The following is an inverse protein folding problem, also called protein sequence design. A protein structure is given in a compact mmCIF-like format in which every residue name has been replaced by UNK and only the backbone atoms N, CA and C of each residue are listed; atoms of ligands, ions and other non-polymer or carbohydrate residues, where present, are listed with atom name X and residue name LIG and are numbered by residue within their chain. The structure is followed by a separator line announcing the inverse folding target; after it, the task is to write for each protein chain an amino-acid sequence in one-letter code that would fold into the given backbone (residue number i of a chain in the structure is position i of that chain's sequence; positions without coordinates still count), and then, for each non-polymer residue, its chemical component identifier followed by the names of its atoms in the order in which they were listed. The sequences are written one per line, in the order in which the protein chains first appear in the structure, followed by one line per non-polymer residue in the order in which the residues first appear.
data_IF_001531848481
#
_entry.id   IF_001531848481
#
_cell.length_a   1.000
_cell.length_b   1.000
_cell.length_c   1.000
_cell.angle_alpha   90.00
_cell.angle_beta   90.00
_cell.angle_gamma   90.00
#
_symmetry.space_group_name_H-M   'P 1'
#
loop_
_entity.id
_entity.type
_entity.pdbx_description
1 polymer ?
#
# COMPACT_ATOMS: atom_id res chain seq x y z
N UNK A 1 25.86 -28.43 3.09
CA UNK A 1 24.88 -29.09 4.07
C UNK A 1 23.56 -28.62 4.23
N UNK A 2 22.09 -28.62 3.02
CA UNK A 2 20.97 -28.39 3.68
C UNK A 2 20.43 -28.13 5.32
N UNK A 3 20.75 -27.10 5.57
CA UNK A 3 19.92 -26.80 6.88
C UNK A 3 18.60 -27.52 6.92
N UNK A 4 17.75 -27.85 8.34
CA UNK A 4 16.65 -27.93 8.32
C UNK A 4 16.13 -27.03 9.43
N UNK A 5 14.59 -26.70 9.31
CA UNK A 5 14.34 -26.15 9.84
C UNK A 5 13.38 -26.53 10.93
N UNK A 6 12.82 -25.63 11.87
CA UNK A 6 12.14 -26.14 13.23
C UNK A 6 10.75 -26.89 12.71
N UNK A 7 10.08 -27.27 11.56
CA UNK A 7 9.30 -27.88 11.07
C UNK A 7 10.17 -28.86 10.71
N UNK A 8 11.19 -29.06 10.00
CA UNK A 8 11.72 -30.51 9.69
C UNK A 8 11.82 -30.32 7.82
N UNK A 9 11.73 -28.79 7.44
CA UNK A 9 11.61 -28.68 5.92
C UNK A 9 13.08 -27.95 5.62
N UNK A 10 13.20 -28.54 4.70
CA UNK A 10 14.59 -28.57 3.94
C UNK A 10 14.74 -26.98 3.58
N UNK A 11 15.66 -26.24 4.16
CA UNK A 11 16.24 -24.88 3.92
C UNK A 11 17.30 -24.99 2.54
N UNK A 12 17.05 -23.94 1.37
CA UNK A 12 17.53 -24.13 0.05
C UNK A 12 18.10 -22.80 -0.30
N UNK A 13 18.83 -22.45 -1.46
CA UNK A 13 19.19 -21.11 -1.95
C UNK A 13 18.03 -21.16 -2.70
N UNK A 14 17.20 -19.69 -2.94
CA UNK A 14 15.83 -19.51 -4.00
C UNK A 14 16.27 -19.60 -5.55
N UNK A 15 17.95 -19.37 -5.29
CA UNK A 15 18.44 -19.86 -7.08
C UNK A 15 18.24 -21.38 -7.39
N UNK A 16 18.15 -22.45 -6.21
CA UNK A 16 18.12 -23.49 -6.56
C UNK A 16 16.81 -23.95 -7.27
N UNK A 17 15.91 -23.27 -7.32
CA UNK A 17 14.30 -23.19 -7.30
C UNK A 17 13.63 -22.27 -8.23
N UNK A 18 14.17 -20.95 -8.19
CA UNK A 18 13.79 -20.21 -9.28
C UNK A 18 15.23 -19.12 -9.68
N UNK A 19 14.86 -18.14 -10.74
CA UNK A 19 16.20 -17.05 -11.03
C UNK A 19 15.16 -15.95 -10.83
N UNK A 20 15.92 -14.70 -10.61
CA UNK A 20 15.52 -13.23 -10.36
C UNK A 20 15.70 -12.56 -11.57
N UNK A 21 15.29 -12.23 -12.23
CA UNK A 21 15.59 -11.31 -13.57
C UNK A 21 15.26 -9.77 -13.17
N UNK A 22 16.33 -9.16 -13.64
CA UNK A 22 16.10 -7.85 -13.53
C UNK A 22 15.00 -7.23 -15.28
N UNK A 23 14.43 -6.34 -14.65
CA UNK A 23 13.59 -5.31 -15.78
C UNK A 23 14.57 -4.88 -16.48
N UNK A 24 13.72 -4.45 -17.39
CA UNK A 24 14.21 -3.52 -18.70
C UNK A 24 14.57 -1.87 -18.18
N UNK A 25 16.34 -1.92 -19.05
CA UNK A 25 16.72 -0.15 -18.58
C UNK A 25 16.59 0.72 -19.54
N UNK A 26 14.71 1.02 -18.94
CA UNK A 26 14.55 2.40 -19.68
C UNK A 26 14.98 3.76 -19.70
N UNK A 27 15.02 4.32 -21.14
CA UNK A 27 16.21 5.68 -20.77
C UNK A 27 14.96 6.47 -19.82
N UNK A 28 15.19 7.83 -19.42
CA UNK A 28 14.37 8.90 -18.87
C UNK A 28 13.28 9.51 -20.03
N UNK A 29 13.76 9.59 -21.17
CA UNK A 29 13.18 10.10 -22.20
C UNK A 29 12.31 9.18 -22.73
N UNK A 30 12.03 7.83 -22.70
CA UNK A 30 10.92 7.22 -23.12
C UNK A 30 9.95 7.09 -21.82
N UNK A 31 9.42 7.44 -21.03
CA UNK A 31 8.41 7.46 -20.02
C UNK A 31 7.67 8.61 -20.41
N UNK A 32 6.49 8.63 -20.21
CA UNK A 32 5.36 9.65 -20.58
C UNK A 32 4.13 8.92 -20.15
N UNK A 33 3.21 9.99 -20.22
CA UNK A 33 2.21 10.15 -19.66
C UNK A 33 0.83 8.75 -20.00
N UNK A 34 1.24 8.61 -21.52
CA UNK A 34 0.14 7.69 -21.68
C UNK A 34 0.87 6.35 -22.46
N UNK A 35 0.19 5.41 -22.46
CA UNK A 35 1.33 3.68 -23.16
C UNK A 35 0.60 2.56 -21.67
N UNK A 36 1.76 1.87 -21.75
CA UNK A 36 1.75 0.38 -21.05
C UNK A 36 2.77 1.17 -19.50
N UNK A 37 2.20 0.17 -18.71
CA UNK A 37 2.52 0.88 -17.29
C UNK A 37 4.03 0.51 -16.99
N UNK A 38 4.99 0.93 -16.85
CA UNK A 38 6.17 0.44 -16.24
C UNK A 38 6.23 0.37 -14.79
N UNK A 39 6.42 -0.68 -14.19
CA UNK A 39 6.97 -1.22 -12.75
C UNK A 39 8.27 -0.52 -11.91
N UNK A 40 8.12 0.36 -11.58
CA UNK A 40 9.08 1.32 -10.79
C UNK A 40 9.06 0.26 -8.92
N UNK A 41 10.33 0.94 -8.53
CA UNK A 41 10.35 0.42 -6.45
C UNK A 41 9.07 0.89 -6.45
N UNK A 42 8.60 2.14 -6.71
CA UNK A 42 7.49 2.80 -6.47
C UNK A 42 6.51 2.32 -6.11
N UNK A 43 6.20 1.39 -6.86
CA UNK A 43 4.74 0.71 -7.45
C UNK A 43 4.83 -0.41 -6.77
N UNK A 44 5.61 -1.31 -6.18
CA UNK A 44 6.23 -2.10 -5.38
C UNK A 44 5.80 -2.11 -4.26
N UNK A 45 4.74 -2.30 -3.36
CA UNK A 45 4.08 -2.17 -2.27
C UNK A 45 4.18 -3.24 -1.23
N UNK A 46 4.33 -3.79 -0.47
CA UNK A 46 4.28 -4.84 0.82
C UNK A 46 2.59 -5.55 0.31
N UNK A 47 2.85 -6.60 -0.37
CA UNK A 47 2.46 -7.70 -0.89
C UNK A 47 1.69 -7.59 -2.38
N UNK A 48 1.55 -6.30 -2.92
CA UNK A 48 0.74 -6.21 -4.16
C UNK A 48 1.61 -4.89 -4.77
N UNK A 49 1.09 -4.66 -6.11
CA UNK A 49 1.52 -3.58 -7.32
C UNK A 49 0.79 -2.82 -7.26
N UNK A 50 1.19 -1.46 -6.62
CA UNK A 50 0.16 0.22 -7.22
C UNK A 50 0.68 0.53 -8.20
N UNK A 51 -0.78 0.84 -9.33
CA UNK A 51 -0.22 1.31 -10.47
C UNK A 51 -0.72 2.76 -9.92
N UNK A 52 -0.97 3.35 -9.50
CA UNK A 52 -2.26 4.93 -9.05
C UNK A 52 -1.07 6.04 -9.75
N UNK A 53 0.25 5.62 -9.47
CA UNK A 53 1.48 7.01 -9.72
C UNK A 53 2.49 6.17 -10.70
N UNK A 54 1.94 5.18 -11.56
CA UNK A 54 2.94 4.37 -12.73
C UNK A 54 3.39 5.23 -13.83
N UNK A 55 4.24 5.36 -13.75
CA UNK A 55 5.16 6.01 -15.49
C UNK A 55 4.76 4.86 -16.38
N UNK A 56 4.39 5.36 -17.99
CA UNK A 56 4.15 4.59 -18.89
C UNK A 56 5.11 5.18 -19.89
N UNK A 57 5.58 3.85 -20.66
CA UNK A 57 5.91 3.53 -21.69
C UNK A 57 5.54 3.94 -22.93
N UNK A 58 6.39 4.11 -23.93
CA UNK A 58 4.95 4.01 -25.44
C UNK A 58 5.15 2.43 -25.76
N UNK A 59 3.90 1.94 -26.58
CA UNK A 59 3.33 1.00 -27.19
C UNK A 59 4.60 -0.23 -28.16
N UNK A 60 5.49 0.69 -28.38
CA UNK A 60 6.50 0.23 -28.88
C UNK A 60 7.02 -1.11 -28.24
N UNK A 61 7.28 -0.82 -26.77
CA UNK A 61 8.12 -1.73 -26.08
C UNK A 61 7.20 -3.15 -25.53
N UNK A 62 6.18 -3.45 -26.23
CA UNK A 62 5.76 -4.71 -26.09
C UNK A 62 6.36 -5.84 -26.90
N UNK A 63 6.91 -5.22 -27.97
CA UNK A 63 8.29 -6.20 -28.36
C UNK A 63 9.47 -6.63 -27.93
N UNK A 64 9.45 -5.98 -26.48
CA UNK A 64 10.94 -6.46 -26.22
C UNK A 64 10.50 -7.62 -25.21
N UNK A 65 11.75 -8.40 -24.83
CA UNK A 65 11.64 -9.93 -24.45
C UNK A 65 10.51 -10.48 -23.64
N UNK A 66 9.39 -11.30 -23.86
CA UNK A 66 8.41 -11.71 -22.38
C UNK A 66 9.17 -11.36 -21.34
N UNK A 67 10.32 -11.86 -20.82
CA UNK A 67 10.70 -12.04 -19.80
C UNK A 67 10.70 -10.46 -18.86
N UNK A 68 10.48 -9.59 -19.50
CA UNK A 68 10.18 -8.38 -19.10
C UNK A 68 8.71 -7.66 -18.97
N UNK A 69 7.68 -8.66 -19.23
CA UNK A 69 6.11 -8.26 -19.29
C UNK A 69 6.27 -8.70 -17.19
N UNK A 70 5.05 -8.53 -17.45
CA UNK A 70 4.47 -8.36 -16.07
C UNK A 70 3.41 -9.12 -16.03
N UNK A 71 2.65 -9.57 -15.87
CA UNK A 71 1.04 -10.32 -15.50
C UNK A 71 0.56 -11.26 -14.62
N UNK A 72 -0.56 -10.90 -14.35
CA UNK A 72 -1.48 -11.93 -13.23
C UNK A 72 -0.47 -12.69 -12.43
N UNK A 73 0.17 -12.92 -11.31
CA UNK A 73 0.49 -13.95 -10.31
C UNK A 73 1.89 -13.88 -10.38
N UNK A 74 2.33 -12.61 -11.29
CA UNK A 74 3.74 -12.60 -11.52
C UNK A 74 3.99 -12.35 -10.06
N UNK A 75 5.54 -12.24 -9.41
CA UNK A 75 6.44 -12.39 -8.36
C UNK A 75 7.42 -11.12 -8.32
N UNK A 76 7.39 -10.37 -7.63
CA UNK A 76 8.77 -8.95 -7.75
C UNK A 76 9.07 -8.61 -6.34
N UNK A 77 10.21 -7.87 -6.87
CA UNK A 77 10.90 -8.14 -5.68
C UNK A 77 11.45 -6.61 -5.82
N UNK A 78 11.78 -5.54 -4.94
CA UNK A 78 12.28 -4.01 -4.77
C UNK A 78 13.87 -4.90 -4.73
N UNK A 79 14.98 -4.22 -5.84
CA UNK A 79 16.24 -4.53 -5.91
C UNK A 79 16.65 -3.13 -5.65
N UNK A 80 16.21 -2.14 -5.46
CA UNK A 80 16.78 -0.64 -5.17
C UNK A 80 16.18 -0.09 -3.96
N UNK A 81 16.60 0.43 -3.22
CA UNK A 81 15.73 1.42 -1.79
C UNK A 81 17.18 2.09 -1.01
N UNK A 82 16.56 2.51 0.14
CA UNK A 82 17.14 3.39 0.74
C UNK A 82 17.61 2.10 1.81
N UNK A 83 18.75 1.86 2.50
CA UNK A 83 19.45 1.22 3.48
C UNK A 83 18.22 0.63 4.54
N UNK A 84 18.39 -0.83 5.05
CA UNK A 84 18.02 -1.23 6.27
C UNK A 84 17.74 -0.25 7.44
N UNK A 85 19.18 0.42 7.97
CA UNK A 85 19.00 1.30 8.59
C UNK A 85 18.24 2.73 8.56
N UNK A 86 17.02 2.10 7.17
CA UNK A 86 16.34 3.49 7.45
C UNK A 86 14.97 2.92 7.51
N UNK A 87 13.78 3.59 8.28
CA UNK A 87 12.65 3.25 8.78
C UNK A 87 11.86 2.38 7.69
N UNK A 88 11.62 3.17 6.62
CA UNK A 88 11.16 2.78 5.56
C UNK A 88 11.73 2.35 4.24
N UNK A 89 12.59 1.30 4.62
CA UNK A 89 13.76 0.60 3.41
C UNK A 89 12.60 -0.39 2.71
N UNK A 90 12.43 -0.49 1.01
CA UNK A 90 12.10 -1.20 0.29
C UNK A 90 12.83 -1.87 -0.33
N UNK A 91 13.89 -1.94 -0.08
CA UNK A 91 14.80 -2.98 -0.42
C UNK A 91 14.09 -4.32 -0.07
N UNK A 92 13.83 -5.31 -1.10
CA UNK A 92 13.76 -6.67 -0.62
C UNK A 92 12.37 -6.62 -0.60
N UNK A 93 12.03 -5.47 -0.97
CA UNK A 93 9.93 -5.21 -0.73
C UNK A 93 9.20 -6.44 -1.76
N UNK A 94 8.78 -7.38 -1.51
CA UNK A 94 7.79 -8.55 -2.33
C UNK A 94 6.65 -7.70 -2.26
N UNK A 95 6.45 -8.11 -3.73
CA UNK A 95 4.82 -7.83 -4.30
C UNK A 95 4.32 -8.79 -5.45
N UNK A 96 3.16 -9.37 -5.09
CA UNK A 96 2.20 -10.22 -6.46
C UNK A 96 1.50 -9.05 -7.14
N UNK A 97 1.56 -9.46 -8.74
CA UNK A 97 0.66 -8.36 -9.59
C UNK A 97 -0.73 -9.10 -9.67
N UNK A 98 -1.76 -8.36 -9.42
CA UNK A 98 -3.40 -8.28 -9.16
C UNK A 98 -3.62 -9.07 -10.63
N UNK A 99 -4.81 -9.84 -10.91
CA UNK A 99 -5.80 -10.36 -11.99
C UNK A 99 -6.48 -9.05 -12.38
N UNK A 100 -6.34 -8.35 -11.75
CA UNK A 100 -7.76 -7.12 -11.96
C UNK A 100 -6.51 -6.11 -12.37
N UNK A 101 -4.97 -6.08 -12.81
CA UNK A 101 -4.19 -5.19 -13.55
C UNK A 101 -3.73 -5.22 -14.98
N UNK A 102 -3.82 -3.91 -15.77
CA UNK A 102 -3.34 -4.86 -16.59
C UNK A 102 -1.52 -5.29 -17.07
N UNK A 103 -1.53 -5.94 -18.30
CA UNK A 103 0.12 -5.93 -18.30
C UNK A 103 0.94 -4.88 -18.32
N UNK A 104 2.32 -5.10 -17.35
CA UNK A 104 2.91 -3.84 -17.51
C UNK A 104 4.15 -4.73 -17.70
N UNK A 105 5.21 -3.66 -17.51
CA UNK A 105 6.67 -3.32 -17.88
C UNK A 105 7.55 -3.99 -17.09
N UNK A 106 8.55 -4.72 -16.54
CA UNK A 106 9.25 -4.60 -15.78
C UNK A 106 10.79 -3.68 -16.23
N UNK A 107 11.03 -2.44 -14.86
CA UNK A 107 12.04 -1.16 -14.93
C UNK A 107 12.85 -2.28 -13.89
N UNK A 108 14.25 -1.76 -14.49
CA UNK A 108 15.53 -2.55 -14.38
C UNK A 108 15.98 -2.41 -12.84
N UNK A 109 15.19 -2.24 -11.65
CA UNK A 109 15.19 -2.06 -10.47
C UNK A 109 14.27 -2.66 -9.93
N UNK A 110 13.62 -3.23 -10.35
CA UNK A 110 12.63 -4.24 -9.84
C UNK A 110 12.84 -5.71 -10.36
N UNK A 111 12.96 -6.96 -9.75
CA UNK A 111 13.16 -7.99 -9.70
C UNK A 111 12.17 -8.85 -10.01
N UNK A 112 11.96 -10.02 -11.13
CA UNK A 112 11.05 -10.84 -11.16
C UNK A 112 11.30 -12.14 -10.88
N UNK A 113 10.13 -13.06 -10.35
CA UNK A 113 11.07 -14.16 -9.80
C UNK A 113 10.27 -15.25 -10.53
N UNK A 114 10.86 -16.07 -11.27
CA UNK A 114 10.61 -16.80 -12.82
C UNK A 114 11.08 -18.71 -12.14
N UNK A 115 10.39 -19.36 -11.73
CA UNK A 115 10.15 -20.81 -11.30
C UNK A 115 11.05 -21.28 -11.82
N UNK A 116 11.77 -22.33 -12.03
CA UNK A 116 13.02 -23.04 -12.56
C UNK A 116 11.81 -24.56 -13.22
N UNK A 117 11.21 -24.87 -12.25
CA UNK A 117 10.66 -26.30 -12.35
C UNK A 117 9.53 -26.59 -11.96
N UNK A 118 7.72 -26.00 -12.14
CA UNK A 118 6.66 -26.36 -11.47
C UNK A 118 6.76 -27.69 -10.72
N UNK A 119 7.16 -28.57 -11.14
CA UNK A 119 7.09 -29.66 -10.37
C UNK A 119 8.00 -29.99 -9.28
N UNK A 120 9.08 -29.00 -8.61
CA UNK A 120 9.53 -29.06 -7.52
C UNK A 120 9.06 -27.64 -6.78
N UNK A 121 8.55 -26.45 -7.49
CA UNK A 121 8.71 -25.24 -6.29
C UNK A 121 7.04 -24.88 -7.32
N UNK A 122 6.51 -23.78 -6.22
CA UNK A 122 5.23 -23.55 -6.52
C UNK A 122 5.44 -21.74 -6.12
N UNK A 123 4.65 -20.73 -7.44
CA UNK A 123 5.26 -19.45 -7.49
C UNK A 123 4.42 -19.09 -6.68
N UNK A 124 2.92 -19.15 -5.88
CA UNK A 124 2.41 -18.84 -5.25
C UNK A 124 3.32 -19.18 -3.51
N UNK A 125 3.47 -20.00 -3.28
CA UNK A 125 4.70 -20.29 -2.19
C UNK A 125 5.94 -19.66 -2.11
N UNK A 126 6.38 -18.95 -2.99
CA UNK A 126 7.79 -18.57 -2.97
C UNK A 126 7.42 -17.03 -2.74
N UNK A 127 6.46 -16.80 -2.95
CA UNK A 127 5.68 -15.43 -3.06
C UNK A 127 5.84 -15.16 -1.50
N UNK A 128 4.78 -15.93 -0.68
CA UNK A 128 4.47 -15.75 0.72
C UNK A 128 6.07 -16.03 1.79
N UNK A 129 6.85 -16.93 1.26
CA UNK A 129 8.21 -17.02 1.73
C UNK A 129 8.78 -16.17 1.63
N UNK A 130 8.96 -15.33 0.23
CA UNK A 130 9.89 -14.57 0.55
C UNK A 130 9.32 -13.22 0.88
N UNK A 131 7.74 -13.26 0.94
CA UNK A 131 7.02 -11.89 1.89
C UNK A 131 7.47 -11.93 3.44
N UNK A 132 8.16 -13.22 3.83
CA UNK A 132 7.79 -13.44 5.64
C UNK A 132 9.16 -11.87 5.87
N UNK A 133 9.36 -11.52 6.93
CA UNK A 133 9.71 -10.40 7.74
C UNK A 133 11.30 -10.43 7.89
N UNK A 134 11.46 -11.98 8.07
CA UNK A 134 13.25 -12.23 8.17
C UNK A 134 13.36 -12.57 7.05
N UNK A 135 12.68 -13.25 5.53
CA UNK A 135 13.25 -13.45 4.17
C UNK A 135 13.74 -11.76 3.86
N UNK A 136 13.12 -10.69 3.60
CA UNK A 136 13.27 -9.65 3.36
C UNK A 136 14.18 -8.69 4.40
N UNK A 137 14.23 -9.25 5.41
CA UNK A 137 15.58 -8.73 6.07
C UNK A 137 16.73 -9.28 5.72
N UNK A 138 16.82 -10.59 5.62
CA UNK A 138 18.00 -11.26 5.02
C UNK A 138 18.33 -10.71 3.43
N UNK A 139 17.82 -10.11 3.04
CA UNK A 139 17.47 -9.78 1.55
C UNK A 139 18.10 -8.10 1.16
N UNK A 140 17.52 -7.53 2.98
CA UNK A 140 18.06 -6.16 2.60
C UNK A 140 19.28 -6.16 3.19
N UNK A 141 19.92 -7.17 4.16
CA UNK A 141 21.25 -7.21 5.08
C UNK A 141 22.29 -7.74 3.31
N UNK A 142 21.59 -7.96 2.52
CA UNK A 142 22.49 -8.36 1.05
C UNK A 142 23.08 -7.08 0.37
N UNK A 143 22.17 -6.21 0.41
CA UNK A 143 22.15 -5.15 -0.28
C UNK A 143 23.87 -3.66 0.47
N UNK A 144 24.13 -3.89 -1.02
CA UNK A 144 25.36 -2.59 -0.90
C UNK A 144 24.67 -1.20 -1.36
N UNK A 145 25.40 0.15 -0.40
CA UNK A 145 25.16 1.05 -0.93
C UNK A 145 25.32 2.35 0.15
N UNK A 146 25.11 3.45 -0.02
CA UNK A 146 24.52 4.30 0.74
C UNK A 146 23.35 4.54 1.50
N UNK A 147 23.39 5.30 2.85
CA UNK A 147 22.32 5.46 3.55
C UNK A 147 21.01 5.31 2.80
N UNK A 148 20.59 6.17 1.53
CA UNK A 148 19.78 6.61 1.05
C UNK A 148 19.81 5.65 -0.52
N UNK A 149 20.98 4.60 -0.94
CA UNK A 149 20.30 4.19 -1.96
C UNK A 149 21.15 2.58 -1.80
N UNK A 150 20.61 1.99 -1.45
CA UNK A 150 20.97 0.58 -1.25
C UNK A 150 20.59 -0.25 -2.46
N UNK A 151 21.40 -1.06 -2.91
CA UNK A 151 21.05 -2.49 -4.43
C UNK A 151 21.27 -3.41 -4.25
N UNK A 152 20.64 -4.54 -4.30
CA UNK A 152 20.88 -6.05 -3.91
C UNK A 152 20.61 -6.48 -5.64
N UNK A 153 21.71 -7.12 -5.94
CA UNK A 153 21.95 -8.32 -7.34
C UNK A 153 20.97 -9.02 -7.23
N UNK A 154 20.56 -9.98 -8.37
CA UNK A 154 19.19 -10.70 -8.50
C UNK A 154 20.12 -12.05 -7.97
N UNK A 155 21.75 -12.55 -8.12
CA UNK A 155 22.57 -13.32 -7.84
C UNK A 155 22.82 -13.42 -5.72
N UNK A 156 22.60 -12.26 -5.59
CA UNK A 156 22.22 -11.76 -3.98
C UNK A 156 20.68 -12.67 -3.34
N UNK A 157 19.64 -12.22 -4.17
CA UNK A 157 18.80 -12.47 -3.81
C UNK A 157 18.68 -13.77 -3.40
N UNK A 158 18.97 -14.52 -5.16
CA UNK A 158 19.03 -16.24 -5.02
C UNK A 158 19.55 -17.09 -4.22
N UNK A 159 20.99 -16.26 -3.90
CA UNK A 159 21.73 -17.09 -2.26
C UNK A 159 20.92 -16.60 -1.26
N UNK A 160 19.69 -16.57 -0.87
CA UNK A 160 18.65 -16.36 0.31
C UNK A 160 18.23 -17.90 0.42
N UNK A 161 18.59 -18.48 1.32
CA UNK A 161 18.01 -19.39 2.16
C UNK A 161 16.10 -19.47 2.07
N UNK A 162 15.30 -20.77 1.59
CA UNK A 162 14.32 -20.29 1.68
C UNK A 162 13.94 -21.85 2.29
N UNK A 163 12.90 -21.91 3.22
CA UNK A 163 12.17 -22.89 3.40
C UNK A 163 11.59 -23.85 2.15
N UNK A 164 11.89 -24.88 1.88
CA UNK A 164 11.27 -25.43 0.73
C UNK A 164 10.26 -26.87 1.19
N UNK A 165 9.16 -26.48 1.61
CA UNK A 165 8.87 -28.30 2.23
C UNK A 165 8.37 -28.64 0.88
N UNK A 166 7.32 -30.00 0.74
CA UNK A 166 6.95 -30.79 -0.44
C UNK A 166 6.01 -30.23 -0.89
N UNK A 167 5.67 -30.26 -2.47
CA UNK A 167 4.92 -29.76 -3.19
C UNK A 167 3.86 -29.59 -3.22
N UNK A 168 2.97 -30.29 -2.34
CA UNK A 168 1.50 -30.89 -1.82
C UNK A 168 1.00 -29.44 -1.02
N UNK A 169 2.23 -29.42 -0.29
CA UNK A 169 2.69 -28.70 1.40
C UNK A 169 2.28 -26.77 0.73
N UNK A 170 3.58 -27.04 -0.30
CA UNK A 170 3.33 -25.68 -0.88
C UNK A 170 2.03 -25.13 -1.48
N UNK A 171 1.69 -25.88 -2.29
CA UNK A 171 0.36 -25.57 -2.86
C UNK A 171 -1.06 -25.64 -1.92
N UNK A 172 -0.75 -26.09 -1.00
CA UNK A 172 -1.40 -26.23 0.43
C UNK A 172 -1.80 -24.68 0.60
N UNK A 173 -0.35 -24.66 1.63
CA UNK A 173 0.25 -23.08 1.99
C UNK A 173 -0.71 -21.94 1.19
N UNK A 174 0.25 -22.17 0.00
CA UNK A 174 -0.31 -20.80 -0.99
C UNK A 174 -1.54 -21.02 -1.21
N UNK A 175 -2.74 -21.76 -1.50
CA UNK A 175 -3.86 -21.75 -1.73
C UNK A 175 -4.57 -21.27 -0.51
N UNK A 176 -4.51 -21.52 0.55
CA UNK A 176 -5.12 -20.92 1.93
C UNK A 176 -5.15 -19.49 1.88
N UNK A 177 -3.55 -19.60 1.63
CA UNK A 177 -3.09 -17.94 1.85
C UNK A 177 -3.74 -16.67 0.78
N UNK A 178 -3.62 -17.08 -0.19
CA UNK A 178 -4.26 -16.91 -1.59
C UNK A 178 -5.63 -16.72 -0.97
N UNK A 179 -6.53 -17.53 -0.43
CA UNK A 179 -7.95 -17.42 -0.37
C UNK A 179 -8.12 -16.17 0.65
N UNK A 180 -7.37 -15.66 1.81
CA UNK A 180 -7.48 -14.38 2.92
C UNK A 180 -6.89 -13.53 1.97
N UNK A 181 -6.28 -13.35 1.09
CA UNK A 181 -5.59 -12.19 0.04
C UNK A 181 -6.94 -11.86 -0.52
N UNK A 182 -7.39 -12.99 -1.58
CA UNK A 182 -8.46 -12.55 -2.16
C UNK A 182 -10.08 -11.45 -1.70
N UNK A 183 -10.03 -12.65 -0.10
CA UNK A 183 -11.21 -12.23 0.66
C UNK A 183 -10.78 -10.62 1.26
N UNK A 184 -9.74 -10.39 1.48
CA UNK A 184 -9.38 -8.76 1.90
C UNK A 184 -9.66 -7.85 0.54
N UNK A 185 -8.61 -8.22 -0.77
CA UNK A 185 -8.88 -7.41 -2.05
C UNK A 185 -10.46 -7.40 -2.13
N UNK A 186 -11.41 -7.97 -2.02
CA UNK A 186 -12.58 -8.01 -2.48
C UNK A 186 -13.22 -7.09 -1.27
N UNK A 187 -12.83 -7.27 -0.10
CA UNK A 187 -13.72 -6.67 1.04
C UNK A 187 -12.83 -5.21 0.89
N UNK A 188 -11.65 -4.71 0.57
CA UNK A 188 -11.22 -3.38 0.85
C UNK A 188 -11.97 -2.45 -0.64
N UNK A 189 -11.95 -3.44 -1.91
CA UNK A 189 -12.88 -2.97 -3.31
C UNK A 189 -14.03 -3.11 -3.22
N UNK A 190 -14.98 -3.84 -2.44
CA UNK A 190 -16.10 -3.50 -1.70
C UNK A 190 -16.59 -1.68 -0.91
N UNK A 191 -15.63 -1.52 0.09
CA UNK A 191 -15.43 -0.60 0.78
C UNK A 191 -15.50 0.77 -0.12
N UNK A 192 -14.34 0.41 -1.21
CA UNK A 192 -14.24 1.77 -2.41
C UNK A 192 -15.45 2.18 -3.04
N UNK A 193 -15.77 0.92 -3.67
CA UNK A 193 -17.37 1.02 -4.06
C UNK A 193 -18.21 1.50 -3.33
N UNK A 194 -18.54 1.02 -1.72
CA UNK A 194 -19.78 1.84 -1.11
C UNK A 194 -19.47 3.41 -0.76
N UNK A 195 -18.61 3.95 -0.73
CA UNK A 195 -17.96 5.14 -0.60
C UNK A 195 -18.33 5.99 -1.14
N UNK A 196 -17.64 5.48 -2.77
CA UNK A 196 -18.30 6.57 -3.54
C UNK A 196 -19.39 6.14 -3.94
N UNK A 197 -20.34 5.49 -3.64
CA UNK A 197 -21.72 5.39 -3.34
C UNK A 197 -22.36 6.92 -2.24
N UNK A 198 -22.00 6.54 -1.68
CA UNK A 198 -22.31 7.14 -0.53
C UNK A 198 -21.93 9.02 -1.05
N UNK A 199 -20.64 8.98 -1.43
CA UNK A 199 -20.51 10.25 -2.14
C UNK A 199 -21.45 10.98 -3.11
N UNK A 200 -21.70 10.14 -3.73
CA UNK A 200 -22.43 10.14 -5.20
C UNK A 200 -23.96 10.46 -4.51
N UNK A 201 -24.05 10.04 -3.68
CA UNK A 201 -25.41 10.35 -3.44
C UNK A 201 -25.77 11.62 -2.27
N UNK A 202 -24.73 11.38 -1.46
CA UNK A 202 -24.83 12.85 -0.81
C UNK A 202 -24.52 13.94 -1.82
N UNK A 203 -23.85 14.29 -2.91
CA UNK A 203 -23.68 14.91 -3.86
C UNK A 203 -24.62 15.53 -4.83
N UNK A 204 -25.43 14.24 -5.25
CA UNK A 204 -26.93 14.11 -5.53
C UNK A 204 -27.82 15.26 -4.42
N UNK A 205 -27.93 14.47 -3.75
CA UNK A 205 -28.72 15.36 -2.45
C UNK A 205 -28.76 16.40 -2.25
N UNK A 206 -27.66 16.79 -1.76
CA UNK A 206 -27.32 17.62 -0.79
C UNK A 206 -26.49 19.17 -1.43
N UNK A 207 -25.59 18.56 -2.77
CA UNK A 207 -25.32 19.80 -3.42
C UNK A 207 -25.99 19.85 -4.71
N UNK A 208 -26.74 19.18 -5.50
CA UNK A 208 -27.71 19.28 -6.40
C UNK A 208 -28.80 19.17 -6.32
N UNK A 209 -29.10 18.80 -5.23
CA UNK A 209 -31.04 18.63 -4.61
C UNK A 209 -31.42 17.63 -5.26
N UNK A 210 -31.01 17.04 -6.01
CA UNK A 210 -31.80 15.50 -6.59
C UNK A 210 -32.13 14.52 -5.61
N UNK A 211 -32.56 14.72 -4.60
CA UNK A 211 -33.22 13.72 -3.52
C UNK A 211 -34.65 13.53 -4.55
N UNK A 212 -35.17 12.00 -3.76
CA UNK A 212 -36.20 11.55 -3.94
C UNK A 212 -37.63 12.76 -3.41
N UNK A 213 -37.95 12.96 -4.60
CA UNK A 213 -39.42 14.06 -4.38
C UNK A 213 -39.45 15.19 -5.28
N UNK A 214 -37.94 15.51 -5.48
CA UNK A 214 -37.17 17.19 -5.84
C UNK A 214 -37.98 17.90 -6.61
N UNK A 215 -38.49 17.15 -7.57
CA UNK A 215 -39.50 17.72 -8.85
C UNK A 215 -40.55 18.52 -8.32
N UNK A 216 -41.36 18.00 -6.91
CA UNK A 216 -42.11 18.41 -6.25
C UNK A 216 -41.87 19.83 -5.24
N UNK A 217 -40.89 20.01 -5.28
CA UNK A 217 -40.15 20.93 -4.35
C UNK A 217 -39.74 21.56 -5.55
N UNK A 218 -40.40 23.69 -4.61
CA UNK A 218 -39.73 24.51 -5.99
C UNK A 218 -38.32 25.03 -5.03
N UNK A 219 -37.47 25.79 -5.79
CA UNK A 219 -36.36 26.17 -5.51
C UNK A 219 -36.54 27.81 -5.15
N UNK A 220 -36.43 28.13 -4.46
CA UNK A 220 -36.18 29.36 -3.79
C UNK A 220 -34.33 30.00 -3.67
N UNK A 221 -34.80 31.15 -4.40
CA UNK A 221 -33.37 32.03 -4.32
C UNK A 221 -32.84 32.25 -2.50
N UNK A 222 -31.59 32.21 -2.78
CA UNK A 222 -30.36 31.97 -1.69
C UNK A 222 -29.01 32.79 -2.12
N UNK A 223 -28.48 33.33 -1.03
CA UNK A 223 -27.25 33.93 -1.28
C UNK A 223 -26.19 33.24 -1.97
N UNK A 224 -26.19 31.58 -2.44
CA UNK A 224 -25.71 30.81 -2.81
C UNK A 224 -26.20 30.15 -4.12
N UNK A 225 -26.94 30.80 -4.92
CA UNK A 225 -27.95 30.02 -5.53
C UNK A 225 -29.10 29.20 -5.19
N UNK A 226 -30.08 28.97 -6.42
CA UNK A 226 -31.25 28.46 -6.24
C UNK A 226 -31.15 26.95 -4.85
N UNK A 227 -32.11 27.02 -3.76
CA UNK A 227 -31.92 25.97 -2.58
C UNK A 227 -33.44 25.86 -2.67
N UNK A 228 -33.84 24.16 -2.60
CA UNK A 228 -35.37 24.05 -2.01
C UNK A 228 -36.16 24.32 -0.95
N UNK A 229 -37.10 24.82 -1.67
CA UNK A 229 -38.16 25.42 -0.20
C UNK A 229 -38.03 24.38 0.93
N UNK A 230 -37.45 25.48 2.46
CA UNK A 230 -37.84 24.55 3.17
C UNK A 230 -36.21 24.55 3.94
N UNK A 231 -35.45 24.50 3.01
CA UNK A 231 -33.81 24.71 3.30
C UNK A 231 -33.50 26.05 3.46
N UNK A 232 -32.29 26.51 4.42
CA UNK A 232 -31.76 27.41 4.84
C UNK A 232 -30.42 27.47 4.75
N UNK A 233 -30.30 28.85 4.14
CA UNK A 233 -28.40 28.94 4.05
C UNK A 233 -28.13 30.10 5.47
N UNK A 234 -27.53 28.89 5.66
CA UNK A 234 -26.50 29.25 7.01
C UNK A 234 -25.04 29.25 7.49
N UNK A 235 -24.54 30.17 8.05
CA UNK A 235 -23.09 29.87 8.78
C UNK A 235 -22.56 28.29 9.26
N UNK A 236 -21.58 27.86 9.19
CA UNK A 236 -21.20 26.85 10.05
C UNK A 236 -21.19 27.31 11.66
N UNK A 237 -20.53 28.61 12.05
CA UNK A 237 -20.51 29.13 13.06
C UNK A 237 -22.19 29.44 13.72
N UNK A 238 -23.04 29.35 13.12
CA UNK A 238 -24.18 29.34 13.82
C UNK A 238 -25.31 28.15 14.34
N UNK A 239 -24.17 27.12 13.48
CA UNK A 239 -24.78 25.96 13.50
C UNK A 239 -23.46 25.08 15.29
N UNK A 240 -22.36 25.67 15.27
CA UNK A 240 -21.63 25.24 16.35
C UNK A 240 -21.66 25.85 17.59
N UNK A 241 -22.36 25.15 18.68
CA UNK A 241 -22.19 25.47 20.24
C UNK A 241 -20.37 26.25 20.46
N UNK A 242 -19.38 25.39 20.06
CA UNK A 242 -18.05 25.74 20.00
C UNK A 242 -17.00 25.35 18.97
N UNK A 243 -15.98 25.95 18.59
CA UNK A 243 -15.12 25.56 17.90
C UNK A 243 -13.72 26.38 18.81
N UNK A 244 -13.41 24.74 18.96
CA UNK A 244 -12.28 24.93 19.88
C UNK A 244 -10.80 24.42 19.19
N UNK A 245 -9.46 25.01 19.78
CA UNK A 245 -8.57 23.98 18.80
C UNK A 245 -7.42 23.87 20.27
N UNK A 246 -6.69 22.62 20.18
CA UNK A 246 -6.64 22.17 20.97
C UNK A 246 -4.96 23.14 21.73
N UNK A 247 -4.43 23.18 23.00
CA UNK A 247 -3.44 23.59 23.43
C UNK A 247 -2.61 22.63 23.77
N UNK A 248 -1.05 23.00 23.72
CA UNK A 248 0.18 22.17 23.56
C UNK A 248 0.92 22.57 25.04
N UNK A 249 1.33 21.55 25.33
CA UNK A 249 2.01 21.94 26.98
C UNK A 249 3.37 22.76 26.99
N UNK A 250 3.86 23.58 27.91
CA UNK A 250 5.01 24.55 27.63
C UNK A 250 6.13 23.35 27.55
N UNK A 251 7.04 23.75 26.62
CA UNK A 251 7.99 22.84 26.37
C UNK A 251 7.77 21.56 25.35
N UNK A 252 6.56 21.17 25.20
CA UNK A 252 6.06 19.54 24.07
C UNK A 252 5.18 18.61 24.70
N UNK A 253 5.52 17.84 23.62
CA UNK A 253 5.23 16.76 24.29
C UNK A 253 6.04 15.41 24.14
N UNK A 254 7.26 15.85 24.08
CA UNK A 254 8.33 14.54 23.45
C UNK A 254 8.97 14.33 24.71
N UNK A 255 8.36 12.78 24.40
CA UNK A 255 9.19 11.91 25.76
C UNK A 255 7.83 11.70 26.23
N UNK A 256 6.78 12.20 26.35
CA UNK A 256 5.15 11.49 27.05
C UNK A 256 4.97 10.10 26.16
N UNK A 257 4.81 9.09 27.02
CA UNK A 257 4.78 7.54 26.53
C UNK A 257 3.23 7.56 27.16
N UNK A 258 3.03 7.87 28.02
CA UNK A 258 1.52 7.69 28.53
C UNK A 258 0.91 9.01 29.60
N UNK A 259 -0.20 9.10 28.81
CA UNK A 259 -1.38 10.04 29.57
C UNK A 259 -2.64 10.08 28.42
N UNK A 260 -2.80 11.33 28.08
CA UNK A 260 -4.31 11.21 27.31
C UNK A 260 -4.19 11.84 25.67
N UNK A 261 -4.70 10.78 24.99
CA UNK A 261 -4.09 10.58 23.20
C UNK A 261 -4.49 12.62 22.73
N UNK A 262 -3.61 12.76 22.15
CA UNK A 262 -3.11 13.99 21.60
C UNK A 262 -3.93 14.17 20.20
N UNK A 263 -4.75 14.31 19.66
CA UNK A 263 -5.45 14.21 17.95
C UNK A 263 -4.79 15.11 17.35
N UNK A 264 -3.92 14.93 16.48
CA UNK A 264 -3.20 15.70 15.89
C UNK A 264 -4.07 15.77 14.29
N UNK A 265 -4.01 16.81 13.11
CA UNK A 265 -3.99 16.60 11.69
C UNK A 265 -3.50 15.15 10.96
N UNK A 266 -2.28 14.58 11.36
CA UNK A 266 -1.82 13.63 10.58
C UNK A 266 -2.63 12.42 11.44
N UNK A 267 -3.54 12.12 12.29
CA UNK A 267 -4.31 11.37 13.19
C UNK A 267 -5.41 11.40 11.80
N UNK A 268 -5.80 12.33 11.32
CA UNK A 268 -7.04 12.55 10.37
C UNK A 268 -6.71 11.92 9.37
N UNK A 269 -7.21 10.88 8.47
CA UNK A 269 -7.24 10.28 7.00
C UNK A 269 -8.06 9.88 6.40
N UNK A 270 -8.88 11.12 6.39
CA UNK A 270 -10.11 11.51 5.31
C UNK A 270 -11.60 11.25 6.59
N UNK A 271 -12.83 11.41 6.02
CA UNK A 271 -14.29 11.49 6.19
C UNK A 271 -13.90 9.91 6.91
N UNK A 272 -14.16 10.56 8.60
CA UNK A 272 -14.46 9.35 9.50
C UNK A 272 -13.21 8.11 9.57
N UNK A 273 -12.34 8.38 9.33
CA UNK A 273 -10.88 7.75 9.29
C UNK A 273 -10.13 7.98 10.30
N UNK A 274 -9.62 7.35 11.90
CA UNK A 274 -8.86 8.26 12.58
C UNK A 274 -7.62 7.27 12.28
N UNK A 275 -6.09 7.30 12.31
CA UNK A 275 -4.39 6.70 12.21
C UNK A 275 -4.57 6.53 14.07
N UNK A 276 -4.38 5.63 14.28
CA UNK A 276 -3.48 5.50 15.72
C UNK A 276 -2.18 5.03 15.53
N UNK A 277 -1.83 4.72 14.53
CA UNK A 277 -0.07 4.75 14.72
C UNK A 277 0.33 6.64 14.58
N UNK A 278 1.07 6.27 15.53
CA UNK A 278 1.87 7.67 16.21
C UNK A 278 1.34 8.14 16.89
N UNK A 279 0.03 7.96 17.85
CA UNK A 279 -0.62 8.62 18.83
C UNK A 279 0.70 9.39 19.44
N UNK A 280 0.08 10.50 19.79
CA UNK A 280 1.15 11.46 20.87
C UNK A 280 0.12 11.33 22.15
N UNK A 281 1.07 11.74 23.24
CA UNK A 281 0.35 11.88 24.53
C UNK A 281 0.97 13.11 25.35
N UNK A 282 -0.54 13.79 26.28
CA UNK A 282 0.07 14.93 26.83
C UNK A 282 -0.36 14.57 28.48
N UNK A 283 0.62 14.85 29.15
CA UNK A 283 0.55 14.46 30.40
C UNK A 283 -1.23 14.96 31.22
N UNK A 284 -1.32 13.77 31.78
CA UNK A 284 -3.25 13.45 32.50
C UNK A 284 -2.72 15.34 33.11
N UNK A 285 -2.30 15.73 34.56
CA UNK A 285 -2.06 16.78 34.56
C UNK A 285 -2.61 17.83 33.81
N UNK A 286 -1.82 18.60 32.21
CA UNK A 286 -2.02 18.99 31.74
C UNK A 286 -3.54 19.44 31.18
N UNK A 287 -3.78 17.76 30.76
CA UNK A 287 -5.01 18.20 30.57
C UNK A 287 -6.37 18.33 31.49
N UNK A 288 -6.10 18.10 32.53
CA UNK A 288 -6.61 17.92 33.86
C UNK A 288 -7.24 19.90 34.04
N UNK A 289 -5.89 20.44 34.51
CA UNK A 289 -5.45 21.88 34.19
C UNK A 289 -6.53 22.95 33.17
N UNK A 290 -6.91 22.09 31.86
CA UNK A 290 -7.08 22.68 30.53
C UNK A 290 -8.67 23.13 30.97
N UNK A 291 -8.86 24.80 30.63
CA UNK A 291 -10.37 25.14 30.63
C UNK A 291 -11.65 24.14 30.65
N UNK A 292 -12.80 23.74 31.19
CA UNK A 292 -13.72 22.36 30.82
C UNK A 292 -14.44 23.15 29.95
N UNK A 293 -14.02 22.95 28.59
CA UNK A 293 -14.70 23.16 27.44
C UNK A 293 -14.33 21.69 26.56
N UNK A 294 -14.96 20.50 27.45
CA UNK A 294 -14.39 19.53 26.67
C UNK A 294 -15.25 19.06 25.61
N UNK A 295 -14.56 18.88 24.32
CA UNK A 295 -15.84 18.28 23.23
C UNK A 295 -16.37 16.86 23.72
N UNK A 296 -17.34 16.25 24.03
CA UNK A 296 -17.77 15.53 24.43
C UNK A 296 -18.04 14.48 22.85
#
# INVERSE_FOLDING_TARGET
MNSIDQHGWTRKPLGEVANVVSGYAFKSSEFGQNGIPAIKIKNVRVGYVDLTDADRVHEKFLSIPERYHVTAGDVLISLTGSHISQPNSVVGRVARHSAGLPTCLLNQRVGKVIVKQHTSCDLGFLFYALSQQETVRAIALKAHGAANQANVSPTQVESIEIPLPPLLVQRRIAGILSAYDELIENSQRRIRVLEAMARALYRGWFVHFLFSGHEKIPRVASPRGGIPRGWEATTLGTQLSALESGKRPKGGIRGVEDGVASIGAENINGIGRHDFDGEKFVPREFFEEMPQRRCL
#
